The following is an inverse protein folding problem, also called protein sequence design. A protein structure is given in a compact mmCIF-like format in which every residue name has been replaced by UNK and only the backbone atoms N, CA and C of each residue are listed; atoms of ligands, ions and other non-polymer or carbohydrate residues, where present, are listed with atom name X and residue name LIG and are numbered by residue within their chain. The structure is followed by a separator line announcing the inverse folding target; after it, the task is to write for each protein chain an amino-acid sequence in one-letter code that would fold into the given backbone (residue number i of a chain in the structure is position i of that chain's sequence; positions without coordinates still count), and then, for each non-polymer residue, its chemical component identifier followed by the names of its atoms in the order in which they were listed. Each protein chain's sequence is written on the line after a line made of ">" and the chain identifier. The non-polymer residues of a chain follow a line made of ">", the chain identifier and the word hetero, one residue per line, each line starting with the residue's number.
data_IF_319754966670
#
_entry.id   IF_319754966670
#
_cell.length_a   1.000
_cell.length_b   1.000
_cell.length_c   1.000
_cell.angle_alpha   90.00
_cell.angle_beta   90.00
_cell.angle_gamma   90.00
#
_symmetry.space_group_name_H-M   'P 1'
#
loop_
_entity.id
_entity.type
_entity.pdbx_description
1 polymer ?
#
# COMPACT_ATOMS: atom_id res chain seq x y z
N UNK A 1 -31.29 17.83 -81.69
CA UNK A 1 -32.21 17.53 -81.72
C UNK A 1 -33.23 18.15 -80.55
N UNK A 2 -33.64 20.11 -81.03
CA UNK A 2 -34.41 20.51 -80.14
C UNK A 2 -34.34 20.58 -78.80
N UNK A 3 -34.49 21.87 -78.13
CA UNK A 3 -34.89 23.13 -78.47
C UNK A 3 -36.75 23.20 -77.29
N UNK A 4 -36.68 23.93 -76.27
CA UNK A 4 -36.95 25.43 -76.39
C UNK A 4 -36.92 26.04 -74.88
N UNK A 5 -36.99 26.69 -74.60
CA UNK A 5 -37.14 28.22 -74.77
C UNK A 5 -38.65 28.66 -74.14
N UNK A 6 -38.61 29.46 -73.23
CA UNK A 6 -39.24 30.52 -73.20
C UNK A 6 -39.80 30.87 -71.79
N UNK A 7 -40.09 31.86 -70.98
CA UNK A 7 -39.67 33.46 -70.97
C UNK A 7 -40.71 34.17 -70.04
N UNK A 8 -39.73 35.06 -69.37
CA UNK A 8 -40.98 36.26 -68.90
C UNK A 8 -41.85 36.34 -67.84
N UNK A 9 -42.34 37.03 -66.75
CA UNK A 9 -42.05 38.04 -66.71
C UNK A 9 -42.18 39.03 -65.68
N UNK A 10 -41.79 40.31 -64.99
CA UNK A 10 -41.80 40.87 -64.25
C UNK A 10 -43.37 41.67 -63.66
N UNK A 11 -43.31 42.09 -62.41
CA UNK A 11 -43.75 42.99 -62.02
C UNK A 11 -43.76 43.67 -60.38
N UNK A 12 -42.65 44.82 -60.52
CA UNK A 12 -42.75 45.78 -59.56
C UNK A 12 -44.02 46.30 -59.16
N UNK A 13 -43.93 45.98 -58.06
CA UNK A 13 -45.30 47.34 -57.32
C UNK A 13 -44.30 47.55 -55.88
N UNK A 14 -43.91 48.83 -55.43
CA UNK A 14 -43.92 49.78 -55.01
C UNK A 14 -44.40 49.86 -53.10
N UNK A 15 -43.32 49.93 -52.57
CA UNK A 15 -42.87 51.27 -51.17
C UNK A 15 -44.55 51.17 -50.37
N UNK A 16 -44.14 50.75 -49.04
CA UNK A 16 -44.21 52.12 -48.16
C UNK A 16 -43.75 51.44 -46.79
N UNK A 17 -43.42 52.55 -45.65
CA UNK A 17 -42.18 52.20 -45.30
C UNK A 17 -43.37 52.38 -43.34
N UNK A 18 -42.44 52.14 -42.24
CA UNK A 18 -42.45 52.08 -41.39
C UNK A 18 -43.05 50.94 -40.11
N UNK A 19 -41.92 49.93 -40.10
CA UNK A 19 -42.31 49.55 -38.63
C UNK A 19 -40.48 49.19 -38.37
N UNK A 20 -39.81 50.27 -37.19
CA UNK A 20 -38.44 49.59 -36.44
C UNK A 20 -38.91 48.67 -35.64
N UNK A 21 -38.13 47.20 -36.22
CA UNK A 21 -38.09 46.39 -35.31
C UNK A 21 -36.22 46.03 -35.03
N UNK A 22 -36.45 46.56 -33.69
CA UNK A 22 -34.92 46.49 -33.04
C UNK A 22 -34.81 44.82 -32.89
N UNK A 23 -33.96 44.63 -34.32
CA UNK A 23 -32.94 42.91 -34.29
C UNK A 23 -32.23 43.31 -33.26
N UNK A 24 -32.36 42.85 -31.94
CA UNK A 24 -31.71 41.93 -31.22
C UNK A 24 -31.00 40.98 -31.84
N UNK A 25 -29.78 40.94 -31.95
CA UNK A 25 -28.36 40.38 -32.11
C UNK A 25 -28.56 39.59 -30.94
N UNK A 26 -28.80 38.08 -30.83
CA UNK A 26 -28.57 36.96 -30.31
C UNK A 26 -27.35 36.79 -30.41
N UNK A 27 -26.12 37.43 -30.29
CA UNK A 27 -24.64 37.06 -29.70
C UNK A 27 -24.77 35.95 -28.88
N UNK A 28 -25.19 34.89 -29.90
CA UNK A 28 -24.44 33.01 -28.32
C UNK A 28 -23.35 33.66 -28.19
N UNK A 29 -22.75 34.19 -26.85
CA UNK A 29 -21.67 34.19 -26.29
C UNK A 29 -21.61 32.63 -26.35
N UNK A 30 -21.12 31.49 -26.74
CA UNK A 30 -20.62 30.25 -26.61
C UNK A 30 -20.11 30.79 -24.55
N UNK A 31 -20.49 30.48 -23.70
CA UNK A 31 -20.38 31.04 -22.87
C UNK A 31 -19.60 29.28 -22.86
N UNK A 32 -18.00 29.09 -22.67
CA UNK A 32 -17.08 28.33 -22.67
C UNK A 32 -16.82 28.14 -21.22
N UNK A 33 -17.77 27.77 -20.16
CA UNK A 33 -17.74 27.37 -19.27
C UNK A 33 -16.31 26.02 -19.41
N UNK A 34 -15.53 26.61 -19.07
CA UNK A 34 -14.28 25.90 -18.69
C UNK A 34 -14.66 25.83 -16.92
N UNK A 35 -14.81 24.58 -17.13
CA UNK A 35 -15.57 23.85 -15.75
C UNK A 35 -13.58 23.98 -15.53
N UNK A 36 -13.74 25.00 -14.45
CA UNK A 36 -12.59 25.03 -13.54
C UNK A 36 -12.52 23.05 -13.04
N UNK A 37 -11.81 22.29 -13.38
CA UNK A 37 -11.69 21.41 -12.21
C UNK A 37 -10.46 22.15 -11.64
N UNK A 38 -10.85 22.95 -10.74
CA UNK A 38 -10.33 22.44 -9.48
C UNK A 38 -10.62 22.18 -8.83
N UNK A 39 -9.93 20.33 -8.89
CA UNK A 39 -10.02 19.82 -8.28
C UNK A 39 -10.70 20.17 -6.82
N UNK A 40 -11.08 20.09 -5.99
CA UNK A 40 -10.91 20.97 -4.18
C UNK A 40 -9.80 19.97 -4.23
N UNK A 41 -8.79 20.46 -4.06
CA UNK A 41 -7.01 20.16 -2.98
C UNK A 41 -8.09 20.74 -2.17
N UNK A 42 -8.51 19.43 -1.56
CA UNK A 42 -8.95 19.45 -0.09
C UNK A 42 -7.63 19.86 0.65
N UNK A 43 -7.83 21.03 1.29
CA UNK A 43 -6.70 21.68 2.31
C UNK A 43 -6.36 20.52 3.05
N UNK A 44 -5.24 20.30 2.78
CA UNK A 44 -4.73 18.94 3.29
C UNK A 44 -3.74 19.30 4.27
N UNK A 45 -4.44 19.28 5.44
CA UNK A 45 -3.66 19.79 6.80
C UNK A 45 -2.74 19.07 7.27
N UNK A 46 -1.71 19.06 7.86
CA UNK A 46 -0.88 18.11 8.41
C UNK A 46 -1.53 17.29 9.52
N UNK A 47 -1.28 15.96 9.32
CA UNK A 47 -2.25 14.78 10.09
C UNK A 47 -0.89 13.58 10.51
N UNK A 48 -1.42 12.49 11.37
CA UNK A 48 -0.58 11.73 11.82
C UNK A 48 -1.23 10.29 11.22
N UNK A 49 -0.29 9.58 11.22
CA UNK A 49 -0.67 7.88 10.86
C UNK A 49 0.00 7.28 12.21
N UNK A 50 -0.50 5.77 12.23
CA UNK A 50 0.64 4.98 13.68
C UNK A 50 1.09 3.67 12.38
N UNK A 51 2.39 3.83 12.29
CA UNK A 51 2.92 2.72 11.52
C UNK A 51 3.71 1.29 12.13
N UNK A 52 2.77 0.36 12.10
CA UNK A 52 3.22 -1.00 12.94
C UNK A 52 3.46 -2.30 12.34
N UNK A 53 3.97 -2.85 12.68
CA UNK A 53 4.55 -4.48 11.89
C UNK A 53 4.48 -5.80 13.08
N UNK A 54 5.14 -7.29 12.33
CA UNK A 54 5.45 -7.84 13.36
C UNK A 54 4.83 -8.29 14.62
N UNK A 55 3.41 -8.34 14.84
CA UNK A 55 2.72 -8.49 16.14
C UNK A 55 1.18 -8.37 16.04
N UNK A 56 0.96 -9.73 17.00
CA UNK A 56 1.34 -10.17 18.18
C UNK A 56 2.33 -11.54 18.12
N UNK A 57 3.58 -11.54 17.95
CA UNK A 57 3.84 -12.61 18.22
C UNK A 57 4.13 -13.44 19.66
N UNK A 58 3.87 -14.61 20.02
CA UNK A 58 4.17 -15.50 21.62
C UNK A 58 3.67 -14.83 22.38
N UNK A 59 3.98 -15.28 23.38
CA UNK A 59 2.77 -14.96 24.95
C UNK A 59 3.79 -13.76 25.40
N UNK A 60 4.39 -13.20 25.08
CA UNK A 60 5.11 -11.41 25.44
C UNK A 60 4.52 -10.69 24.56
N UNK A 61 4.70 -11.51 22.93
CA UNK A 61 3.99 -10.33 22.28
C UNK A 61 2.20 -10.17 22.59
N UNK A 62 1.85 -11.24 23.00
CA UNK A 62 0.26 -11.38 23.06
C UNK A 62 -0.09 -10.40 24.29
N UNK A 63 0.73 -10.42 25.50
CA UNK A 63 0.63 -9.45 26.90
C UNK A 63 1.26 -8.11 26.17
N UNK A 64 1.93 -7.62 25.27
CA UNK A 64 2.32 -6.08 24.73
C UNK A 64 1.97 -5.42 23.82
N UNK A 65 1.48 -6.28 23.22
CA UNK A 65 0.43 -5.99 21.83
C UNK A 65 -0.91 -4.82 22.64
N UNK A 66 -1.50 -5.06 23.30
CA UNK A 66 -2.63 -4.41 23.88
C UNK A 66 -2.09 -2.87 24.28
N UNK A 67 -0.75 -3.04 24.58
CA UNK A 67 -0.44 -1.91 25.32
C UNK A 67 -0.30 -0.54 24.09
N UNK A 68 0.42 -1.20 22.77
CA UNK A 68 0.58 -0.38 21.62
C UNK A 68 -0.51 -0.04 21.81
N UNK A 69 -1.44 -0.76 20.95
CA UNK A 69 -3.00 -0.64 20.59
C UNK A 69 -3.35 0.66 21.51
N UNK A 70 -3.72 0.38 22.93
CA UNK A 70 -4.11 1.79 23.83
C UNK A 70 -3.16 2.71 23.77
N UNK A 71 -2.46 3.02 23.26
CA UNK A 71 -1.37 4.04 23.50
C UNK A 71 -1.53 4.60 21.87
N UNK A 72 -1.75 4.21 20.55
CA UNK A 72 -2.57 4.52 19.43
C UNK A 72 -3.92 4.68 19.47
N UNK A 73 -4.97 3.79 20.16
CA UNK A 73 -6.01 4.42 20.19
C UNK A 73 -6.61 5.63 21.02
N UNK A 74 -5.55 6.36 22.04
CA UNK A 74 -4.99 7.67 22.66
C UNK A 74 -4.78 8.63 21.78
N UNK A 75 -3.94 8.59 20.83
CA UNK A 75 -3.35 9.42 20.09
C UNK A 75 -4.07 9.90 18.41
N UNK A 76 -4.04 10.95 18.75
CA UNK A 76 -4.81 11.51 17.40
C UNK A 76 -4.11 11.18 16.29
N UNK A 77 -4.24 10.16 15.90
CA UNK A 77 -3.85 9.34 14.56
C UNK A 77 -5.03 9.42 13.79
N UNK A 78 -4.79 9.14 12.21
CA UNK A 78 -6.33 9.28 11.46
C UNK A 78 -6.69 8.07 11.19
N UNK A 79 -5.33 7.12 10.62
CA UNK A 79 -4.91 5.13 10.44
C UNK A 79 -4.12 4.78 10.83
N UNK A 80 -4.37 3.94 10.93
CA UNK A 80 -3.29 2.78 11.47
C UNK A 80 -2.56 2.14 9.80
N UNK A 81 -0.98 2.10 9.28
CA UNK A 81 -0.97 0.78 8.43
C UNK A 81 -0.02 -0.34 9.44
N UNK A 82 -0.42 -1.51 8.91
CA UNK A 82 -0.15 -2.32 9.38
C UNK A 82 0.83 -3.54 8.16
N UNK A 83 2.10 -3.43 8.54
CA UNK A 83 2.94 -4.18 7.57
C UNK A 83 2.91 -5.88 7.70
N UNK A 84 1.79 -6.24 8.39
CA UNK A 84 1.56 -7.73 8.30
C UNK A 84 2.47 -8.64 9.35
N UNK A 85 2.46 -9.97 9.19
CA UNK A 85 2.99 -10.54 10.42
C UNK A 85 2.32 -10.49 11.87
N UNK A 86 1.09 -11.17 12.05
CA UNK A 86 0.24 -11.73 12.67
C UNK A 86 0.44 -11.86 14.10
N UNK A 87 1.04 -13.37 13.73
CA UNK A 87 1.38 -14.13 13.85
C UNK A 87 2.74 -14.83 14.10
N UNK A 88 3.84 -15.60 14.98
CA UNK A 88 5.15 -15.98 15.10
C UNK A 88 5.18 -17.48 13.86
N UNK A 89 6.62 -16.64 13.00
CA UNK A 89 6.72 -17.92 12.14
C UNK A 89 7.23 -19.49 12.65
N UNK A 90 7.35 -19.20 14.08
CA UNK A 90 7.81 -20.06 14.67
C UNK A 90 7.37 -21.21 15.73
N UNK A 91 5.99 -20.41 16.24
CA UNK A 91 5.16 -21.13 17.73
C UNK A 91 3.84 -20.95 17.27
N UNK A 92 3.15 -20.43 16.70
CA UNK A 92 1.80 -19.95 16.37
C UNK A 92 1.03 -20.49 15.23
N UNK A 93 0.38 -21.15 15.33
CA UNK A 93 -0.18 -22.15 14.45
C UNK A 93 -1.11 -22.12 13.39
N UNK A 94 -1.71 -22.26 12.18
CA UNK A 94 -1.98 -21.74 11.02
C UNK A 94 -3.19 -22.12 11.20
N UNK A 95 -4.13 -22.55 12.45
CA UNK A 95 -5.41 -23.12 12.67
C UNK A 95 -6.73 -22.40 11.89
N UNK A 96 -7.39 -23.46 11.44
CA UNK A 96 -8.52 -22.18 10.86
C UNK A 96 -9.73 -21.30 12.02
N UNK A 97 -9.31 -21.67 13.04
CA UNK A 97 -9.39 -21.07 14.31
C UNK A 97 -8.73 -19.73 14.59
N UNK A 98 -7.80 -19.47 13.97
CA UNK A 98 -6.50 -18.16 14.44
C UNK A 98 -7.17 -17.02 13.84
N UNK A 99 -7.21 -17.41 12.84
CA UNK A 99 -7.75 -16.24 11.45
C UNK A 99 -8.63 -15.60 12.25
N UNK A 100 -9.89 -15.68 12.50
CA UNK A 100 -11.62 -15.22 12.97
C UNK A 100 -10.92 -14.83 14.72
N UNK A 101 -10.02 -15.49 15.17
CA UNK A 101 -9.59 -15.13 16.54
C UNK A 101 -8.32 -14.03 16.53
N UNK A 102 -7.51 -13.97 15.52
CA UNK A 102 -7.05 -12.58 15.10
C UNK A 102 -7.96 -11.54 15.12
N UNK A 103 -8.76 -11.50 13.74
CA UNK A 103 -9.71 -10.47 14.00
C UNK A 103 -10.16 -9.80 14.79
N UNK A 104 -11.13 -10.85 15.73
CA UNK A 104 -11.33 -9.86 17.12
C UNK A 104 -10.73 -9.76 18.17
N UNK A 105 -9.57 -9.93 18.35
CA UNK A 105 -8.66 -10.01 19.66
C UNK A 105 -7.97 -8.99 19.14
N UNK A 106 -7.16 -8.51 18.12
CA UNK A 106 -6.26 -7.97 17.23
C UNK A 106 -6.95 -6.94 16.37
N UNK A 107 -7.04 -6.98 15.10
CA UNK A 107 -7.61 -5.88 14.39
C UNK A 107 -8.57 -5.11 14.65
N UNK A 108 -10.21 -5.87 15.28
CA UNK A 108 -11.21 -4.97 15.72
C UNK A 108 -10.59 -4.17 17.25
N UNK A 109 -9.81 -4.00 17.58
CA UNK A 109 -8.95 -3.64 18.62
C UNK A 109 -8.86 -1.65 18.38
N UNK A 110 -8.65 -1.66 17.39
CA UNK A 110 -8.31 -0.36 16.47
C UNK A 110 -9.53 0.44 16.44
N UNK A 111 -9.34 1.86 17.25
CA UNK A 111 -10.32 2.54 17.19
C UNK A 111 -10.41 3.34 15.63
N UNK A 112 -9.54 3.68 15.29
CA UNK A 112 -9.49 4.04 13.94
C UNK A 112 -8.93 2.88 12.63
N UNK A 113 -9.56 3.27 11.20
CA UNK A 113 -9.17 2.26 10.01
C UNK A 113 -7.68 2.04 9.96
N UNK A 114 -7.56 0.30 9.72
CA UNK A 114 -6.35 -0.25 9.68
C UNK A 114 -6.20 -0.79 8.42
N UNK A 115 -5.50 -0.60 7.86
CA UNK A 115 -4.91 -0.92 6.66
C UNK A 115 -3.75 -1.90 6.31
N UNK A 116 -4.20 -3.29 6.30
CA UNK A 116 -3.34 -4.58 6.67
C UNK A 116 -2.39 -4.86 5.08
N UNK A 117 -0.87 -5.46 5.05
CA UNK A 117 -0.67 -6.02 3.59
C UNK A 117 -0.45 -7.51 4.29
N UNK A 118 -0.50 -8.45 3.74
CA UNK A 118 -0.18 -10.11 4.41
C UNK A 118 0.74 -9.84 4.54
N UNK A 119 1.68 -10.29 5.82
CA UNK A 119 2.74 -11.31 5.77
C UNK A 119 3.18 -12.79 5.48
N UNK A 120 3.73 -13.27 5.42
CA UNK A 120 4.67 -14.70 5.14
C UNK A 120 4.23 -15.41 6.13
N UNK A 121 4.15 -15.23 7.94
CA UNK A 121 3.95 -15.96 8.79
C UNK A 121 2.39 -16.04 8.71
N UNK A 122 1.29 -15.38 7.88
CA UNK A 122 -0.31 -15.94 8.26
C UNK A 122 -0.59 -17.28 7.29
N UNK A 123 0.59 -17.82 6.36
CA UNK A 123 -0.06 -18.37 5.32
C UNK A 123 1.75 -19.13 4.45
N UNK A 124 2.94 -18.72 4.03
CA UNK A 124 3.54 -19.29 3.37
C UNK A 124 4.09 -20.12 4.51
N UNK A 125 4.35 -19.98 5.40
CA UNK A 125 5.24 -20.03 6.59
C UNK A 125 4.33 -21.52 7.28
N UNK A 126 2.77 -21.65 7.02
CA UNK A 126 2.22 -22.21 7.31
C UNK A 126 2.85 -24.13 7.21
N UNK A 127 3.12 -23.73 6.19
CA UNK A 127 3.76 -25.15 5.39
C UNK A 127 4.98 -25.73 6.37
N UNK A 128 5.49 -25.50 7.58
CA UNK A 128 6.16 -25.64 8.74
C UNK A 128 5.02 -26.57 9.86
N UNK A 129 6.12 -27.35 10.13
CA UNK A 129 5.52 -28.42 10.74
C UNK A 129 5.35 -27.53 12.18
N UNK A 130 6.15 -27.10 12.49
CA UNK A 130 5.89 -26.46 13.80
C UNK A 130 4.64 -25.64 14.02
N UNK A 131 3.80 -24.47 12.63
CA UNK A 131 3.18 -24.09 12.54
C UNK A 131 1.81 -25.02 12.06
N UNK A 132 2.19 -25.98 11.75
CA UNK A 132 0.98 -27.52 11.41
C UNK A 132 1.23 -28.23 10.46
N UNK A 133 2.09 -27.60 9.50
CA UNK A 133 2.10 -28.32 7.96
C UNK A 133 1.07 -27.98 7.02
N UNK A 134 0.57 -26.82 7.03
CA UNK A 134 -0.97 -26.43 6.15
C UNK A 134 -0.27 -26.24 5.04
N UNK A 135 -1.51 -26.36 3.65
CA UNK A 135 -0.95 -25.67 2.24
C UNK A 135 -1.40 -24.55 2.54
N UNK A 136 -0.08 -23.53 2.18
CA UNK A 136 -0.02 -22.03 2.04
C UNK A 136 -1.38 -22.00 1.38
N UNK A 137 -1.56 -21.66 0.29
CA UNK A 137 -3.07 -21.58 -1.10
C UNK A 137 -4.27 -21.63 0.17
N UNK A 138 -4.39 -22.90 0.75
CA UNK A 138 -5.59 -22.87 1.58
C UNK A 138 -5.73 -21.91 2.79
N UNK A 139 -4.28 -21.31 3.32
CA UNK A 139 -4.63 -20.16 4.26
C UNK A 139 -4.48 -18.87 3.85
N UNK A 140 -3.78 -18.90 2.46
CA UNK A 140 -4.12 -17.36 2.09
C UNK A 140 -5.68 -17.01 1.69
N UNK A 141 -6.49 -18.17 1.78
CA UNK A 141 -7.64 -18.64 1.09
C UNK A 141 -8.50 -17.96 2.14
N UNK A 142 -8.01 -18.23 3.25
CA UNK A 142 -8.55 -18.07 4.93
C UNK A 142 -8.28 -16.37 5.37
N UNK A 143 -6.95 -16.21 5.20
CA UNK A 143 -6.76 -14.80 4.88
C UNK A 143 -7.12 -13.92 4.44
N UNK A 144 -7.64 -13.74 3.18
CA UNK A 144 -7.97 -13.25 2.23
C UNK A 144 -10.01 -13.26 2.96
N UNK A 145 -10.37 -14.72 2.88
CA UNK A 145 -11.79 -14.53 3.46
C UNK A 145 -11.98 -13.77 4.60
N UNK A 146 -11.19 -13.70 5.82
CA UNK A 146 -11.31 -13.07 7.26
C UNK A 146 -11.27 -11.95 7.42
N UNK A 147 -10.18 -11.47 5.89
CA UNK A 147 -9.63 -9.66 6.30
C UNK A 147 -9.68 -9.05 5.09
N UNK A 148 -10.10 -9.52 4.11
CA UNK A 148 -10.49 -9.12 2.64
C UNK A 148 -11.64 -8.42 1.90
N UNK A 149 -12.15 -9.91 2.17
CA UNK A 149 -13.50 -9.86 0.96
C UNK A 149 -14.37 -11.08 1.89
N UNK A 150 -15.81 -10.56 2.09
CA UNK A 150 -16.07 -11.70 2.38
C UNK A 150 -16.81 -12.77 1.28
N UNK A 151 -17.49 -13.55 1.46
CA UNK A 151 -17.96 -14.74 0.21
C UNK A 151 -19.54 -13.75 -0.85
N UNK A 152 -19.96 -13.31 0.24
CA UNK A 152 -21.07 -11.94 -1.13
C UNK A 152 -19.94 -11.05 -1.84
N UNK A 153 -18.77 -11.07 -2.02
CA UNK A 153 -18.49 -9.87 -2.24
C UNK A 153 -18.20 -8.51 -1.87
N UNK A 154 -18.75 -8.46 -0.28
CA UNK A 154 -18.39 -7.63 0.61
C UNK A 154 -16.70 -7.45 0.79
N UNK A 155 -16.23 -6.17 0.70
CA UNK A 155 -14.52 -5.75 0.99
C UNK A 155 -15.01 -5.63 2.78
N UNK A 156 -14.06 -6.18 3.75
CA UNK A 156 -14.16 -6.17 4.71
C UNK A 156 -12.47 -4.53 4.98
N UNK A 157 -13.60 -4.19 6.39
CA UNK A 157 -12.76 -2.75 6.70
C UNK A 157 -12.31 -3.44 8.51
N UNK A 158 -10.87 -3.44 8.39
CA UNK A 158 -10.23 -3.73 9.56
C UNK A 158 -10.26 -2.45 10.80
N UNK A 159 -10.47 -2.54 12.24
CA UNK A 159 -9.94 -1.62 12.83
C UNK A 159 -11.68 -0.88 12.80
N UNK A 160 -11.89 0.73 13.08
CA UNK A 160 -12.30 1.31 13.15
C UNK A 160 -13.70 1.16 14.07
N UNK A 161 -13.23 0.34 15.39
CA UNK A 161 -14.42 -0.36 16.14
C UNK A 161 -15.67 0.62 16.48
N UNK A 162 -15.10 2.18 16.61
CA UNK A 162 -15.73 3.56 17.28
C UNK A 162 -16.52 3.98 16.51
N UNK A 163 -16.30 3.16 14.91
CA UNK A 163 -17.66 3.92 13.66
C UNK A 163 -16.76 5.24 13.15
N UNK A 164 -15.70 5.69 13.75
CA UNK A 164 -15.28 6.73 13.36
C UNK A 164 -14.27 7.05 11.55
N UNK A 165 -14.30 6.14 11.29
CA UNK A 165 -13.99 6.28 9.74
C UNK A 165 -14.89 7.21 8.75
N UNK A 166 -14.06 8.60 8.23
CA UNK A 166 -14.03 9.14 7.13
C UNK A 166 -14.64 8.45 6.43
N UNK A 167 -16.38 8.29 5.91
CA UNK A 167 -17.06 7.63 4.99
C UNK A 167 -16.42 8.14 3.56
N UNK A 168 -15.29 8.82 3.28
CA UNK A 168 -14.58 9.68 2.35
C UNK A 168 -12.99 8.55 1.89
N UNK A 169 -12.62 7.73 2.87
CA UNK A 169 -11.70 6.83 2.08
C UNK A 169 -12.09 5.86 0.55
N UNK A 170 -12.40 6.38 -0.37
CA UNK A 170 -12.69 4.94 -1.22
C UNK A 170 -11.62 4.36 -1.10
N UNK A 171 -11.55 2.95 -1.21
CA UNK A 171 -10.36 2.39 -0.62
C UNK A 171 -11.03 1.28 -2.12
N UNK A 172 -10.05 1.46 -3.23
CA UNK A 172 -9.86 0.74 -4.74
C UNK A 172 -9.35 -0.95 -4.19
N UNK A 173 -9.71 -1.63 -4.53
CA UNK A 173 -9.15 -3.18 -4.06
C UNK A 173 -9.06 -3.75 -5.93
N UNK A 174 -7.88 -5.01 -6.13
CA UNK A 174 -8.20 -5.88 -7.66
C UNK A 174 -8.92 -6.45 -6.34
N UNK A 175 -9.93 -7.07 -8.17
CA UNK A 175 -10.64 -7.98 -8.38
C UNK A 175 -10.44 -9.48 -8.11
N UNK A 176 -9.37 -9.98 -8.59
CA UNK A 176 -8.85 -11.05 -8.36
C UNK A 176 -7.83 -11.51 -6.99
N UNK A 177 -7.48 -9.95 -6.40
CA UNK A 177 -6.57 -10.26 -5.57
C UNK A 177 -7.01 -9.09 -4.45
N UNK A 178 -7.73 -9.37 -3.46
CA UNK A 178 -8.52 -8.68 -2.97
C UNK A 178 -8.21 -7.62 -1.58
N UNK A 179 -6.78 -8.40 -1.48
CA UNK A 179 -5.87 -7.96 -0.56
C UNK A 179 -5.40 -6.41 -1.14
N UNK A 180 -5.01 -6.62 -2.87
CA UNK A 180 -4.17 -5.70 -3.22
C UNK A 180 -5.16 -4.31 -3.32
N UNK A 181 -4.58 -3.47 -2.25
CA UNK A 181 -5.50 -1.96 -2.04
C UNK A 181 -4.95 -0.72 -2.49
N UNK A 182 -5.77 -0.09 -2.86
CA UNK A 182 -5.10 1.88 -3.11
C UNK A 182 -6.14 2.63 -2.43
N UNK A 183 -5.87 3.70 -1.59
CA UNK A 183 -6.89 4.95 -1.78
C UNK A 183 -5.63 6.53 -1.79
N UNK A 184 -6.38 7.49 -1.87
CA UNK A 184 -6.02 8.12 -1.65
C UNK A 184 -6.87 8.89 -0.35
N UNK A 185 -5.49 9.65 0.80
CA UNK A 185 -6.37 10.41 1.99
C UNK A 185 -4.94 11.81 2.06
N UNK A 186 -6.06 13.07 2.04
CA UNK A 186 -5.13 14.05 2.45
C UNK A 186 -4.03 14.59 1.66
N UNK A 187 -4.19 14.33 0.20
CA UNK A 187 -3.20 14.79 -0.23
C UNK A 187 -2.04 14.13 -0.68
N UNK A 188 -2.13 11.91 -0.04
CA UNK A 188 -0.95 11.25 -0.03
C UNK A 188 -1.89 9.92 -0.99
N UNK A 189 -1.21 9.17 -2.02
CA UNK A 189 -1.44 8.01 -2.47
C UNK A 189 -1.11 7.26 -1.71
N UNK A 190 -1.96 6.09 -1.28
CA UNK A 190 -1.55 4.67 -0.37
C UNK A 190 -1.31 3.62 -1.42
N UNK A 191 -0.89 3.07 -1.32
CA UNK A 191 -0.65 2.08 -2.50
C UNK A 191 -0.24 0.58 -1.43
N UNK A 192 -0.76 -0.84 -0.98
CA UNK A 192 -0.66 -1.94 -0.86
C UNK A 192 -0.45 -2.97 -1.57
N UNK A 193 0.54 -3.16 -2.08
CA UNK A 193 0.97 -4.64 -2.60
C UNK A 193 0.69 -5.81 -1.88
N UNK A 194 1.10 -7.08 -2.21
CA UNK A 194 0.80 -8.17 -1.17
C UNK A 194 2.47 -8.64 -1.74
N UNK A 195 3.81 -8.55 -0.69
CA UNK A 195 4.91 -8.77 -1.18
C UNK A 195 4.96 -9.00 0.83
N UNK A 196 4.82 -10.57 0.30
CA UNK A 196 5.21 -10.95 1.91
C UNK A 196 6.55 -11.69 1.74
N UNK A 197 7.24 -11.82 2.85
CA UNK A 197 8.82 -12.60 3.06
C UNK A 197 8.99 -13.92 2.87
N UNK A 198 10.20 -14.68 3.29
CA UNK A 198 10.07 -16.09 2.93
C UNK A 198 10.16 -15.97 0.94
N UNK A 199 11.48 -15.44 0.89
CA UNK A 199 11.35 -15.44 -0.62
C UNK A 199 10.05 -14.92 -1.68
N UNK A 200 8.95 -14.72 -1.19
CA UNK A 200 7.95 -14.14 -1.79
C UNK A 200 7.00 -15.43 -2.28
N UNK A 201 7.09 -16.56 -1.54
CA UNK A 201 6.85 -17.62 -1.70
C UNK A 201 7.39 -18.33 -2.94
N UNK A 202 8.52 -17.87 -3.65
CA UNK A 202 9.37 -18.37 -5.05
C UNK A 202 9.55 -19.92 -4.73
N UNK A 203 9.74 -20.62 -5.52
CA UNK A 203 10.57 -22.04 -5.65
C UNK A 203 11.84 -22.07 -5.62
N UNK A 204 12.84 -20.12 -5.64
CA UNK A 204 13.72 -20.36 -5.93
C UNK A 204 14.45 -20.16 -4.35
N UNK A 205 14.08 -20.51 -3.40
CA UNK A 205 14.54 -20.32 -2.42
C UNK A 205 15.73 -21.41 -1.83
N UNK A 206 16.30 -20.69 -1.65
CA UNK A 206 18.09 -21.04 -1.15
C UNK A 206 18.02 -22.37 -0.10
N UNK A 207 18.89 -23.26 -0.37
CA UNK A 207 19.06 -24.37 0.47
C UNK A 207 19.19 -23.58 1.78
N UNK A 208 19.58 -22.85 1.94
CA UNK A 208 19.81 -21.99 3.77
C UNK A 208 18.38 -22.19 4.34
N UNK A 209 17.16 -21.31 3.51
CA UNK A 209 15.63 -21.90 4.22
C UNK A 209 15.27 -22.86 4.62
N UNK A 210 15.67 -24.24 3.41
CA UNK A 210 15.30 -25.39 4.32
C UNK A 210 15.87 -25.55 5.38
N UNK A 211 16.68 -25.46 6.11
CA UNK A 211 17.03 -25.82 6.84
C UNK A 211 15.82 -24.78 7.94
N UNK A 212 15.29 -24.41 8.12
CA UNK A 212 14.44 -23.93 8.77
C UNK A 212 12.89 -24.42 8.50
N UNK A 213 13.26 -25.16 7.69
CA UNK A 213 11.27 -26.01 6.91
C UNK A 213 11.95 -27.36 6.58
N UNK A 214 12.01 -28.08 7.52
CA UNK A 214 12.20 -29.76 7.45
C UNK A 214 11.21 -30.65 7.17
N UNK A 215 10.19 -30.15 6.20
CA UNK A 215 9.04 -30.47 5.53
C UNK A 215 8.17 -29.51 4.74
N UNK A 216 9.08 -28.16 4.63
CA UNK A 216 8.17 -27.02 3.82
C UNK A 216 8.58 -27.60 2.54
N UNK A 217 7.12 -27.37 1.73
CA UNK A 217 7.21 -27.61 0.57
C UNK A 217 7.84 -26.35 -0.33
N UNK A 218 8.96 -26.89 -1.54
CA UNK A 218 9.28 -25.97 -2.25
C UNK A 218 8.51 -24.64 -2.63
N UNK A 219 8.31 -23.09 -2.20
CA UNK A 219 7.25 -22.52 -2.98
C UNK A 219 6.54 -22.34 -3.92
N UNK A 220 5.07 -21.81 -4.46
CA UNK A 220 4.86 -21.68 -5.57
C UNK A 220 5.04 -21.29 -6.69
N UNK A 221 5.76 -21.54 -7.58
CA UNK A 221 6.10 -20.45 -8.56
C UNK A 221 5.12 -20.21 -9.36
N UNK A 222 3.78 -20.70 -9.51
CA UNK A 222 2.61 -20.27 -10.23
C UNK A 222 1.82 -19.58 -9.66
N UNK A 223 1.77 -19.44 -8.34
CA UNK A 223 1.01 -18.25 -7.70
C UNK A 223 2.13 -16.85 -7.69
N UNK A 224 3.22 -17.39 -6.81
CA UNK A 224 4.05 -16.10 -6.85
C UNK A 224 4.77 -15.26 -7.98
N UNK A 225 4.51 -16.02 -9.79
CA UNK A 225 4.52 -15.09 -10.73
C UNK A 225 3.42 -14.57 -10.66
N UNK A 226 2.34 -15.14 -10.28
CA UNK A 226 0.98 -14.22 -11.17
C UNK A 226 0.68 -13.51 -10.37
N UNK A 227 0.79 -13.21 -8.84
CA UNK A 227 0.99 -12.77 -7.76
C UNK A 227 1.96 -11.35 -7.57
N UNK A 228 2.71 -11.61 -8.16
CA UNK A 228 4.02 -10.52 -8.68
C UNK A 228 3.82 -9.53 -9.98
N UNK A 229 3.31 -10.02 -11.17
CA UNK A 229 2.62 -9.40 -11.94
C UNK A 229 1.64 -8.18 -11.54
N UNK A 230 0.69 -8.78 -10.78
CA UNK A 230 -0.37 -8.51 -10.19
C UNK A 230 0.01 -7.07 -9.25
N UNK A 231 0.83 -7.27 -8.46
CA UNK A 231 1.47 -6.52 -7.45
C UNK A 231 2.37 -4.85 -8.34
N UNK A 232 3.15 -5.76 -9.73
CA UNK A 232 3.75 -4.56 -10.36
C UNK A 232 2.58 -3.95 -11.01
N UNK A 233 1.82 -4.33 -11.50
CA UNK A 233 0.55 -3.93 -12.16
C UNK A 233 -0.33 -3.08 -11.09
N UNK A 234 -0.60 -3.10 -10.26
CA UNK A 234 -1.61 -2.49 -8.86
C UNK A 234 -0.68 -1.09 -8.34
N UNK A 235 0.59 -1.67 -8.32
CA UNK A 235 1.94 -0.57 -8.23
C UNK A 235 2.07 0.43 -9.21
N UNK A 236 1.98 0.33 -10.68
CA UNK A 236 2.25 1.19 -11.81
C UNK A 236 0.71 1.95 -11.55
N UNK A 237 -0.29 1.40 -11.23
CA UNK A 237 -1.59 2.02 -11.30
C UNK A 237 -1.51 3.14 -10.27
N UNK A 238 -1.58 2.12 -9.15
CA UNK A 238 -1.56 3.22 -8.33
C UNK A 238 0.27 4.74 -8.04
N UNK A 239 0.70 4.44 -8.93
CA UNK A 239 1.55 5.69 -9.31
C UNK A 239 0.89 6.68 -10.29
N UNK A 240 0.27 5.98 -11.26
CA UNK A 240 -0.71 6.43 -12.57
C UNK A 240 -1.92 7.26 -11.33
N UNK A 241 -2.45 7.10 -10.81
CA UNK A 241 -3.78 7.91 -9.90
C UNK A 241 -2.85 8.65 -8.63
N UNK A 242 -1.76 8.56 -8.10
CA UNK A 242 -0.90 9.93 -7.72
C UNK A 242 -0.31 10.74 -8.56
N UNK A 243 -0.02 10.48 -9.57
CA UNK A 243 0.02 11.47 -10.97
C UNK A 243 -0.96 12.18 -11.03
N UNK A 244 -2.41 11.51 -11.49
CA UNK A 244 -3.54 11.99 -12.23
C UNK A 244 -3.91 12.85 -10.71
N UNK A 245 -3.68 12.75 -9.96
CA UNK A 245 -4.52 13.15 -8.74
C UNK A 245 -3.86 14.10 -8.13
N UNK A 246 -2.87 14.46 -8.47
CA UNK A 246 -1.24 15.48 -8.32
C UNK A 246 -0.84 15.56 -6.81
N UNK A 247 -0.86 14.38 -6.51
CA UNK A 247 -0.89 13.98 -4.91
C UNK A 247 0.63 14.60 -4.80
N UNK A 248 0.94 15.08 -2.87
CA UNK A 248 2.35 15.45 -2.69
C UNK A 248 3.14 14.34 -2.46
N UNK A 249 3.00 12.83 -2.12
CA UNK A 249 3.56 11.78 -2.08
C UNK A 249 3.02 10.64 -2.25
N UNK A 250 3.13 9.24 -2.15
CA UNK A 250 3.12 8.00 -2.38
C UNK A 250 3.63 7.37 -1.13
N UNK A 251 2.86 6.67 -0.33
CA UNK A 251 3.36 5.92 0.62
C UNK A 251 3.00 4.16 -0.16
N UNK A 252 3.94 3.62 0.39
CA UNK A 252 3.59 1.97 -0.46
C UNK A 252 4.10 0.98 1.09
N UNK A 253 2.63 0.20 0.90
CA UNK A 253 3.00 -0.72 2.23
C UNK A 253 3.18 -2.11 2.14
N UNK A 254 4.59 -2.61 2.40
CA UNK A 254 4.61 -4.32 2.00
C UNK A 254 5.10 -4.78 3.29
N UNK A 255 5.04 -6.39 3.37
CA UNK A 255 5.83 -6.85 4.45
C UNK A 255 7.08 -7.16 4.63
N UNK A 256 7.90 -7.55 2.81
CA UNK A 256 9.05 -8.00 2.92
C UNK A 256 10.20 -6.78 3.22
N UNK A 257 10.80 -7.15 3.84
CA UNK A 257 12.52 -6.36 3.90
C UNK A 257 12.66 -6.19 2.19
N UNK A 258 12.59 -7.39 1.30
CA UNK A 258 13.10 -7.18 0.30
C UNK A 258 14.47 -6.74 -0.21
N UNK A 259 15.48 -7.23 0.92
CA UNK A 259 16.68 -7.79 0.75
C UNK A 259 17.59 -6.11 0.45
N UNK A 260 17.38 -4.83 1.16
CA UNK A 260 17.18 -3.50 0.35
C UNK A 260 19.30 -3.57 0.60
N UNK A 261 19.50 -3.87 1.78
CA UNK A 261 21.15 -3.90 2.03
C UNK A 261 22.08 -4.64 1.48
N UNK A 262 21.74 -5.59 0.83
CA UNK A 262 22.15 -6.88 0.06
C UNK A 262 23.18 -7.67 1.02
N UNK A 263 22.65 -7.29 2.52
CA UNK A 263 23.55 -8.31 3.37
C UNK A 263 23.32 -9.79 3.29
N UNK A 264 23.65 -10.98 3.53
CA UNK A 264 23.42 -12.37 3.01
C UNK A 264 23.17 -11.62 5.11
N UNK A 265 22.48 -12.32 5.28
CA UNK A 265 21.92 -12.82 6.66
C UNK A 265 23.01 -13.74 7.35
N UNK A 266 23.25 -14.66 6.15
CA UNK A 266 24.89 -15.45 6.86
C UNK A 266 26.12 -15.10 5.70
N UNK A 267 26.88 -14.91 6.10
CA UNK A 267 27.57 -14.54 5.12
C UNK A 267 28.39 -16.03 4.23
N UNK A 268 27.44 -17.16 5.07
CA UNK A 268 27.77 -18.22 4.21
C UNK A 268 26.83 -18.67 2.98
N UNK A 269 25.85 -17.78 3.27
CA UNK A 269 24.40 -17.64 1.87
C UNK A 269 24.39 -16.68 1.32
N UNK A 270 24.78 -16.84 0.26
CA UNK A 270 24.66 -15.15 -0.58
C UNK A 270 23.20 -14.95 -1.07
N UNK A 271 22.78 -13.98 -0.50
CA UNK A 271 21.10 -13.33 -0.78
C UNK A 271 20.94 -13.72 -2.18
N UNK A 272 21.47 -14.07 -2.88
CA UNK A 272 21.18 -13.91 -4.29
C UNK A 272 19.53 -14.09 -5.00
N UNK A 273 19.28 -15.09 -4.23
CA UNK A 273 17.58 -15.67 -4.50
C UNK A 273 16.77 -15.40 -3.85
N UNK A 274 16.97 -14.55 -2.45
CA UNK A 274 15.86 -13.89 -2.11
C UNK A 274 15.75 -12.02 -2.80
N UNK A 275 16.85 -11.99 -3.14
CA UNK A 275 16.83 -10.54 -3.73
C UNK A 275 15.93 -10.63 -5.24
N UNK A 276 16.08 -11.99 -6.13
CA UNK A 276 15.42 -12.45 -7.22
C UNK A 276 13.90 -12.62 -7.37
N UNK A 277 13.29 -12.71 -6.10
CA UNK A 277 12.11 -12.92 -5.98
C UNK A 277 11.39 -11.29 -5.98
N UNK A 278 12.15 -10.31 -5.50
CA UNK A 278 11.91 -9.27 -5.24
C UNK A 278 12.02 -7.99 -6.87
N UNK A 279 13.09 -8.64 -7.42
CA UNK A 279 13.29 -7.74 -8.83
C UNK A 279 12.55 -6.62 -8.82
N UNK A 280 11.24 -7.86 -9.65
CA UNK A 280 10.30 -6.90 -10.19
C UNK A 280 9.81 -6.04 -9.85
N UNK A 281 8.93 -5.99 -8.41
CA UNK A 281 8.57 -5.13 -7.82
C UNK A 281 9.65 -4.03 -7.30
N UNK A 282 10.54 -4.55 -7.13
CA UNK A 282 11.93 -3.02 -6.39
C UNK A 282 12.12 -2.42 -7.70
N UNK A 283 12.46 -3.11 -9.46
CA UNK A 283 12.46 -2.23 -10.52
C UNK A 283 10.98 -1.57 -10.71
N UNK A 284 9.96 -1.93 -10.57
CA UNK A 284 8.55 -1.29 -10.61
C UNK A 284 8.60 -0.16 -9.58
N UNK A 285 8.88 -0.03 -8.41
CA UNK A 285 9.06 1.17 -7.18
C UNK A 285 10.17 2.22 -7.81
N UNK A 286 11.59 1.63 -8.75
CA UNK A 286 12.38 2.58 -8.76
C UNK A 286 11.76 3.34 -10.01
N UNK A 287 10.94 2.67 -11.12
CA UNK A 287 10.53 3.31 -12.50
C UNK A 287 9.81 4.25 -12.00
N UNK A 288 8.91 3.55 -11.22
CA UNK A 288 7.83 4.89 -10.79
C UNK A 288 7.93 5.78 -9.73
N UNK A 289 9.13 5.67 -9.44
CA UNK A 289 9.96 6.96 -8.38
C UNK A 289 10.55 7.79 -9.16
N UNK A 290 10.91 7.21 -10.31
CA UNK A 290 11.29 8.55 -10.62
C UNK A 290 11.00 9.30 -11.87
N UNK A 291 9.61 8.18 -12.00
CA UNK A 291 8.22 9.49 -12.81
C UNK A 291 8.19 10.18 -11.91
N UNK A 292 7.54 9.72 -11.00
CA UNK A 292 6.67 10.51 -9.89
C UNK A 292 7.40 12.28 -9.74
N UNK A 293 8.80 11.65 -9.38
CA UNK A 293 10.03 13.13 -8.98
C UNK A 293 9.39 13.60 -7.27
N UNK A 294 8.42 12.95 -6.53
CA UNK A 294 8.05 13.37 -5.20
C UNK A 294 8.28 12.54 -4.46
N UNK A 295 8.34 13.03 -3.13
CA UNK A 295 8.27 12.01 -1.98
C UNK A 295 7.79 11.01 -2.12
N UNK A 296 8.46 9.51 -2.48
CA UNK A 296 7.52 8.34 -1.99
C UNK A 296 8.40 7.90 -0.57
N UNK A 297 7.39 7.04 0.08
CA UNK A 297 7.91 6.19 1.27
C UNK A 297 7.31 4.52 1.21
N UNK A 298 8.54 4.09 1.28
CA UNK A 298 8.02 2.16 1.64
C UNK A 298 8.08 2.30 3.42
N UNK A 299 6.94 1.70 3.30
CA UNK A 299 7.10 1.00 4.49
C UNK A 299 7.26 -0.87 4.65
N UNK A 300 8.16 -1.41 5.43
CA UNK A 300 8.19 -2.27 5.58
C UNK A 300 8.43 -2.88 6.89
N UNK A 301 8.21 -4.50 7.49
CA UNK A 301 8.71 -5.30 8.62
C UNK A 301 9.37 -6.31 8.11
N UNK A 302 9.25 -7.44 9.11
CA UNK A 302 10.06 -8.64 8.47
C UNK A 302 10.84 -8.49 9.52
N UNK A 303 12.15 -7.69 9.79
CA UNK A 303 13.07 -7.74 10.47
C UNK A 303 13.22 -7.33 12.41
N UNK A 304 11.74 -6.54 12.29
CA UNK A 304 11.45 -6.61 13.68
C UNK A 304 12.24 -5.00 14.19
N UNK A 305 13.30 -4.57 13.43
CA UNK A 305 13.62 -3.22 14.41
C UNK A 305 13.24 -1.94 13.56
N UNK A 306 13.43 -1.12 13.87
CA UNK A 306 12.93 -0.20 13.49
C UNK A 306 13.99 1.09 13.07
N UNK A 307 14.06 1.08 11.63
CA UNK A 307 15.09 1.73 11.05
C UNK A 307 14.50 3.07 9.54
N UNK A 308 15.21 3.86 9.53
CA UNK A 308 14.40 4.88 8.37
C UNK A 308 16.00 4.72 7.83
N UNK A 309 15.83 4.82 6.46
CA UNK A 309 17.27 4.97 5.37
C UNK A 309 16.62 5.34 3.83
N UNK A 310 17.18 5.05 2.78
CA UNK A 310 17.33 5.87 1.83
C UNK A 310 17.97 4.58 0.66
N UNK A 311 17.72 3.58 0.56
CA UNK A 311 18.02 2.19 -0.04
C UNK A 311 18.52 2.19 -1.21
N UNK A 312 17.77 3.13 -2.19
CA UNK A 312 17.40 2.83 -3.61
C UNK A 312 18.99 3.43 -4.08
N UNK A 313 19.14 2.67 -5.42
CA UNK A 313 20.48 3.33 -6.27
C UNK A 313 20.00 2.62 -7.33
N UNK A 314 20.66 3.64 -8.23
CA UNK A 314 20.27 3.52 -10.02
C UNK A 314 21.32 4.00 -10.90
N UNK A 315 21.30 3.22 -11.98
CA UNK A 315 22.40 3.01 -13.07
C UNK A 315 21.54 3.31 -14.58
N UNK A 316 20.96 4.36 -15.18
CA UNK A 316 20.52 4.34 -16.48
C UNK A 316 19.04 3.83 -16.19
N UNK A 317 18.05 4.10 -15.41
CA UNK A 317 16.93 3.90 -14.68
C UNK A 317 17.12 2.36 -13.83
N UNK A 318 17.62 1.56 -14.43
CA UNK A 318 17.66 0.79 -13.41
C UNK A 318 18.77 0.35 -11.87
N UNK A 319 17.82 -0.33 -11.28
CA UNK A 319 18.16 -0.56 -9.64
C UNK A 319 19.40 -1.35 -9.74
N UNK A 320 20.25 -0.51 -8.94
CA UNK A 320 21.76 -1.36 -8.46
C UNK A 320 22.21 -1.63 -6.82
N UNK A 321 23.13 -1.95 -6.93
CA UNK A 321 22.90 -2.39 -5.42
C UNK A 321 23.56 -0.66 -4.93
N UNK A 322 23.05 -1.27 -2.98
CA UNK A 322 23.30 -0.32 -2.26
C UNK A 322 24.77 0.71 -2.61
N UNK A 323 25.26 1.65 -2.50
CA UNK A 323 26.59 2.69 -3.31
C UNK A 323 26.96 2.61 -4.40
N UNK A 324 26.15 1.81 -5.08
CA UNK A 324 26.92 1.81 -6.66
C UNK A 324 25.64 2.34 -7.73
N UNK A 325 26.03 3.28 -8.72
CA UNK A 325 25.25 4.48 -9.14
C UNK A 325 24.47 5.67 -8.49
N UNK A 326 23.80 6.37 -8.97
CA UNK A 326 23.27 7.40 -7.84
C UNK A 326 21.96 7.17 -7.37
N UNK A 327 22.15 7.59 -6.12
CA UNK A 327 20.54 7.32 -4.59
C UNK A 327 19.50 8.45 -5.62
N UNK A 328 18.70 7.78 -5.03
CA UNK A 328 17.33 8.01 -5.63
C UNK A 328 16.86 8.87 -4.61
N UNK A 329 16.96 10.27 -4.18
CA UNK A 329 16.67 10.94 -3.26
C UNK A 329 15.76 10.99 -2.61
N UNK A 330 14.41 11.00 -3.74
CA UNK A 330 13.23 11.10 -3.19
C UNK A 330 12.36 9.72 -3.04
N UNK A 331 13.37 8.80 -2.80
CA UNK A 331 13.15 7.33 -1.85
C UNK A 331 13.41 6.96 -0.43
N UNK A 332 12.53 7.11 0.72
CA UNK A 332 12.71 6.64 1.85
C UNK A 332 11.97 5.33 2.22
N UNK A 333 12.39 4.37 2.81
CA UNK A 333 12.43 3.61 3.61
C UNK A 333 12.30 3.94 4.98
N UNK A 334 10.88 3.22 5.55
CA UNK A 334 11.00 2.88 6.72
C UNK A 334 10.91 1.34 7.28
N UNK A 335 10.95 0.83 8.14
CA UNK A 335 11.35 -0.15 8.43
C UNK A 335 10.19 0.00 10.00
N UNK A 336 9.36 -1.32 10.34
CA UNK A 336 8.62 -0.94 11.69
C UNK A 336 9.20 -2.18 12.61
N UNK A 337 9.11 -1.21 14.12
CA UNK A 337 9.13 -2.42 15.07
C UNK A 337 8.29 -3.47 14.99
N UNK A 338 9.28 -4.84 15.59
CA UNK A 338 8.11 -5.90 15.68
C UNK A 338 8.24 -6.48 16.93
N UNK A 339 8.57 -7.86 16.81
CA UNK A 339 8.34 -9.16 17.80
C UNK A 339 9.77 -8.71 18.29
N UNK A 340 9.96 -8.67 20.11
CA UNK A 340 10.39 -8.58 20.75
C UNK A 340 10.98 -6.26 21.35
N UNK A 341 10.24 -6.22 20.39
CA UNK A 341 10.54 -4.84 20.20
C UNK A 341 8.51 -4.05 20.50
N UNK A 342 8.03 -4.29 20.70
CA UNK A 342 6.39 -4.09 20.59
C UNK A 342 6.39 -2.66 21.11
N UNK A 343 6.41 -1.99 19.91
CA UNK A 343 6.71 0.07 19.90
C UNK A 343 5.89 0.17 18.52
N UNK A 344 5.68 1.08 18.28
CA UNK A 344 4.90 2.13 17.48
C UNK A 344 5.86 3.36 16.86
N UNK A 345 5.48 3.30 15.85
CA UNK A 345 6.00 5.07 14.48
C UNK A 345 4.97 5.46 14.41
N UNK A 346 5.31 7.21 14.99
CA UNK A 346 4.11 7.70 14.18
C UNK A 346 4.79 8.48 13.36
N UNK A 347 4.24 8.34 12.09
CA UNK A 347 4.31 8.98 10.77
C UNK A 347 3.51 10.49 10.55
N UNK A 348 4.50 11.57 10.77
CA UNK A 348 3.68 13.15 10.72
C UNK A 348 3.63 13.81 9.01
N UNK A 349 2.69 13.63 8.78
CA UNK A 349 2.61 13.77 7.23
C UNK A 349 2.15 15.46 6.97
N UNK A 350 3.23 16.27 6.30
CA UNK A 350 2.64 17.56 6.25
C UNK A 350 2.79 18.09 4.22
N UNK A 351 1.61 17.52 3.74
CA UNK A 351 1.90 17.99 2.13
C UNK A 351 1.99 19.39 1.82
N UNK A 352 2.10 20.72 3.09
CA UNK A 352 2.95 21.83 2.00
C UNK A 352 4.17 21.68 2.79
N UNK A 353 4.67 21.11 3.28
CA UNK A 353 6.21 20.99 3.77
C UNK A 353 7.24 20.51 2.93
N UNK A 354 8.24 21.41 2.26
CA UNK A 354 9.28 20.28 1.96
C UNK A 354 9.78 19.36 2.37
N UNK A 355 9.95 19.15 3.58
CA UNK A 355 9.70 18.07 4.31
C UNK A 355 8.33 17.28 4.72
N UNK A 356 8.37 16.48 3.76
CA UNK A 356 6.78 15.60 3.78
C UNK A 356 6.55 14.68 5.07
N UNK A 357 7.60 14.08 5.13
CA UNK A 357 7.59 12.80 6.27
C UNK A 357 8.61 13.25 7.41
N UNK A 358 8.10 13.12 8.36
CA UNK A 358 8.26 13.14 9.86
C UNK A 358 8.15 12.08 10.89
N UNK A 359 9.42 11.27 11.49
CA UNK A 359 9.40 9.86 12.07
C UNK A 359 9.32 10.27 13.58
N UNK A 360 8.21 9.71 14.64
CA UNK A 360 8.25 10.31 15.95
C UNK A 360 8.25 8.66 16.74
N UNK A 361 9.13 7.97 17.25
CA UNK A 361 9.27 6.85 17.90
C UNK A 361 8.52 6.87 18.59
N UNK A 362 7.42 6.54 19.29
CA UNK A 362 6.85 6.25 20.42
C UNK A 362 7.26 4.32 21.20
N UNK A 363 7.98 4.98 22.06
CA UNK A 363 8.55 3.83 22.65
C UNK A 363 7.21 3.33 24.00
N UNK A 364 6.97 2.38 24.11
CA UNK A 364 5.99 1.88 24.80
C UNK A 364 6.15 1.80 26.42
N UNK A 365 6.26 2.39 27.13
CA UNK A 365 6.89 2.58 28.35
C UNK A 365 6.34 1.09 29.19
N UNK A 366 5.42 0.29 28.97
CA UNK A 366 4.84 -0.66 29.77
C UNK A 366 5.42 -1.94 29.30
N UNK A 367 5.98 -1.56 27.96
CA UNK A 367 6.22 -2.74 27.05
C UNK A 367 7.95 -3.10 27.12
N UNK A 368 8.84 -2.17 28.32
CA UNK A 368 10.30 -1.98 28.92
C UNK A 368 10.43 -3.31 29.53
N UNK A 369 11.16 -3.99 29.10
CA UNK A 369 12.00 -4.92 30.38
C UNK A 369 12.65 -3.97 31.32
N UNK A 370 11.90 -4.22 32.42
CA UNK A 370 12.20 -3.45 33.75
C UNK A 370 13.87 -4.35 34.02
N UNK A 371 14.72 -4.37 33.45
CA UNK A 371 16.10 -5.05 34.14
C UNK A 371 15.91 -4.35 35.74
N UNK A 372 15.67 -5.11 36.70
CA UNK A 372 15.95 -5.04 38.08
C UNK A 372 17.33 -4.66 38.54
N UNK A 373 17.59 -3.70 38.77
CA UNK A 373 18.62 -3.35 39.46
C UNK A 373 19.25 -3.99 40.07
N UNK A 374 20.20 -4.94 40.24
CA UNK A 374 20.79 -6.16 40.99
C UNK A 374 21.76 -5.56 41.87
#
# INVERSE_FOLDING_TARGET
>A
MNAARMTTTQKLKRFNPLFAILTIGAMTAALFIAADSSANAAQSYKYSIALIGDMPYDAKGVTQTPNVINEINASRIDLTLFDGDTMSGKGDKCTDAAYPALKTGFFDKFFKPLFYTIGDNEWVDCDRAVKGGFDPLSRLALVRSNFFQKADGTYITLGNSMGTTPSRIGVMHDSAYPELQMFSYKGITYIIPHVPGSANNSAVATPTFKTYNDAAKDGDDVEYKARDAANVAWINKGFEKAIADGSAGVIVLVQANMDWEGYARDAAAPNNENTAAFANVKQALLTNTLKFKKPVLLQNGDEHWYQVDMPMNETAGKLVEKDKGSLVENFTRVQTFGSGFNHWVELIIDPHSTNLWTFKVHIVKENLDVHAAS
#
